data_IF_569634813808
#
_entry.id   IF_569634813808
#
_cell.length_a   1.000
_cell.length_b   1.000
_cell.length_c   1.000
_cell.angle_alpha   90.00
_cell.angle_beta   90.00
_cell.angle_gamma   90.00
#
_symmetry.space_group_name_H-M   'P 1'
#
loop_
_entity.id
_entity.type
_entity.pdbx_description
1 polymer ?
#
# COMPACT_ATOMS: atom_id res chain seq x y z
N UNK A 1 -12.23 -6.49 -16.36
CA UNK A 1 -12.04 -6.24 -17.70
C UNK A 1 -9.94 -6.10 -18.05
N UNK A 2 -9.57 -6.09 -19.03
CA UNK A 2 -8.30 -6.27 -19.41
C UNK A 2 -7.59 -4.94 -19.25
N UNK A 3 -8.35 -3.37 -19.97
CA UNK A 3 -8.45 -2.54 -19.80
C UNK A 3 -8.11 -2.12 -18.60
N UNK A 4 -8.87 -2.31 -17.82
CA UNK A 4 -8.51 -1.56 -16.14
C UNK A 4 -7.13 -2.51 -15.50
N UNK A 5 -6.70 -3.39 -15.70
CA UNK A 5 -5.16 -3.85 -15.33
C UNK A 5 -3.80 -3.23 -16.15
N UNK A 6 -4.19 -2.72 -16.92
CA UNK A 6 -2.73 -1.81 -17.10
C UNK A 6 -2.98 -0.46 -16.75
N UNK A 7 -1.66 -0.66 -16.02
CA UNK A 7 -1.15 0.82 -15.47
C UNK A 7 -0.04 2.15 -16.37
N UNK A 8 0.08 3.02 -16.53
CA UNK A 8 0.81 3.40 -17.14
C UNK A 8 1.61 4.41 -15.91
N UNK A 9 3.26 4.18 -15.48
CA UNK A 9 4.27 4.48 -14.55
C UNK A 9 4.24 5.61 -14.96
N UNK A 10 4.16 7.16 -14.49
CA UNK A 10 5.24 7.86 -14.64
C UNK A 10 6.05 8.65 -13.92
N UNK A 11 7.39 8.37 -13.77
CA UNK A 11 8.11 8.62 -12.92
C UNK A 11 7.95 10.43 -12.25
N UNK A 12 8.15 10.59 -11.27
CA UNK A 12 7.62 12.02 -10.61
C UNK A 12 9.20 12.10 -9.83
N UNK A 13 10.22 13.20 -9.54
CA UNK A 13 10.90 13.53 -9.48
C UNK A 13 10.65 13.85 -7.72
N UNK A 14 11.05 13.35 -7.09
CA UNK A 14 11.19 12.81 -5.40
C UNK A 14 10.82 14.68 -5.06
N UNK A 15 12.00 15.56 -5.43
CA UNK A 15 12.24 17.16 -5.38
C UNK A 15 12.99 17.59 -6.44
N UNK A 16 12.36 18.99 -6.48
CA UNK A 16 12.69 19.85 -7.87
C UNK A 16 14.48 20.14 -7.96
N UNK A 17 15.12 20.10 -6.93
CA UNK A 17 16.69 20.73 -6.58
C UNK A 17 17.43 18.83 -6.94
N UNK A 18 16.66 17.69 -6.93
CA UNK A 18 17.54 16.51 -7.29
C UNK A 18 18.28 16.18 -8.60
N UNK A 19 19.40 15.70 -8.60
CA UNK A 19 19.49 15.37 -10.31
C UNK A 19 18.74 14.54 -10.86
N UNK A 20 18.29 14.74 -12.18
CA UNK A 20 17.61 13.88 -12.47
C UNK A 20 18.30 12.98 -13.58
N UNK A 21 19.31 12.85 -13.30
CA UNK A 21 20.28 11.76 -13.84
C UNK A 21 20.29 10.62 -13.08
N UNK A 22 19.90 10.95 -11.70
CA UNK A 22 19.29 9.55 -10.44
C UNK A 22 18.25 8.80 -10.72
N UNK A 23 18.41 7.52 -11.25
CA UNK A 23 16.73 6.98 -11.36
C UNK A 23 16.14 6.61 -9.75
N UNK A 24 16.89 6.38 -8.93
CA UNK A 24 16.73 6.57 -7.32
C UNK A 24 16.25 7.71 -6.56
N UNK A 25 15.92 8.83 -7.55
CA UNK A 25 15.44 10.46 -6.81
C UNK A 25 14.13 10.52 -7.61
N UNK A 26 13.48 9.07 -8.19
CA UNK A 26 12.11 9.15 -9.19
C UNK A 26 10.97 8.29 -8.44
N UNK A 27 9.82 8.73 -7.93
CA UNK A 27 8.75 7.85 -7.72
C UNK A 27 8.16 7.24 -9.00
N UNK A 28 7.71 6.02 -8.86
CA UNK A 28 6.99 5.47 -10.23
C UNK A 28 5.34 5.70 -9.75
N UNK A 29 4.88 6.38 -10.22
CA UNK A 29 3.16 7.15 -9.91
C UNK A 29 2.70 6.17 -11.18
N UNK A 30 2.23 5.37 -10.78
CA UNK A 30 1.03 4.42 -11.73
C UNK A 30 -0.39 5.48 -11.91
N UNK A 31 -0.66 5.45 -13.03
CA UNK A 31 -1.94 6.61 -13.76
C UNK A 31 -2.88 4.84 -13.90
N UNK A 32 -3.69 4.62 -13.06
CA UNK A 32 -4.78 4.04 -13.11
C UNK A 32 -6.18 4.28 -13.44
N UNK A 33 -6.73 3.38 -14.72
CA UNK A 33 -8.08 3.64 -14.89
C UNK A 33 -8.76 4.15 -14.31
N UNK A 34 -9.73 5.86 -14.54
CA UNK A 34 -10.83 6.53 -13.47
C UNK A 34 -11.67 5.25 -12.74
N UNK A 35 -12.64 4.65 -13.65
CA UNK A 35 -13.53 3.82 -13.60
C UNK A 35 -12.70 2.15 -12.87
N UNK A 36 -11.53 2.12 -12.65
CA UNK A 36 -10.89 1.21 -11.90
C UNK A 36 -10.88 1.72 -10.50
N UNK A 37 -10.30 2.76 -10.10
CA UNK A 37 -10.39 3.45 -8.98
C UNK A 37 -11.46 3.85 -8.26
N UNK A 38 -12.63 4.04 -9.21
CA UNK A 38 -13.94 4.10 -8.64
C UNK A 38 -14.12 2.82 -7.96
N UNK A 39 -13.91 1.62 -8.33
CA UNK A 39 -14.53 0.16 -8.17
C UNK A 39 -13.57 -0.07 -6.96
N UNK A 40 -12.35 -0.06 -7.18
CA UNK A 40 -11.03 0.10 -5.92
C UNK A 40 -11.57 0.71 -4.83
N UNK A 41 -12.20 1.65 -4.86
CA UNK A 41 -12.87 2.84 -3.59
C UNK A 41 -13.49 2.07 -2.76
N UNK A 42 -14.27 1.31 -3.91
CA UNK A 42 -15.91 0.66 -3.39
C UNK A 42 -15.67 -0.69 -2.46
N UNK A 43 -13.99 -1.36 -2.76
CA UNK A 43 -14.16 -2.23 -2.17
C UNK A 43 -13.61 -2.18 -1.21
N UNK A 44 -12.30 -0.76 -1.20
CA UNK A 44 -11.67 -0.95 0.08
C UNK A 44 -12.68 -0.12 1.16
N UNK A 45 -13.80 0.27 1.02
CA UNK A 45 -14.40 1.16 2.02
C UNK A 45 -15.48 -0.12 2.86
N UNK A 46 -15.46 -1.57 1.66
CA UNK A 46 -16.25 -2.13 2.48
C UNK A 46 -15.01 -3.28 3.12
N UNK A 47 -14.37 -3.40 2.48
CA UNK A 47 -13.22 -4.07 3.09
C UNK A 47 -12.68 -3.74 4.62
N UNK A 48 -12.73 -2.14 4.50
CA UNK A 48 -11.95 -1.73 6.14
C UNK A 48 -13.75 -1.67 6.73
N UNK A 49 -14.83 -1.31 6.83
CA UNK A 49 -15.66 -1.72 7.52
C UNK A 49 -15.94 -3.09 8.04
N UNK A 50 -15.50 -4.30 6.89
CA UNK A 50 -15.25 -5.65 7.58
C UNK A 50 -14.59 -6.09 8.45
N UNK A 51 -13.05 -5.37 8.34
CA UNK A 51 -12.12 -5.49 9.11
C UNK A 51 -12.20 -4.79 10.33
N UNK A 52 -12.78 -3.30 10.38
CA UNK A 52 -13.21 -2.81 11.85
C UNK A 52 -14.47 -4.01 12.60
N UNK A 53 -15.63 -4.06 12.09
CA UNK A 53 -16.57 -4.74 12.33
C UNK A 53 -15.98 -6.12 12.88
N UNK A 54 -14.80 -6.65 12.48
CA UNK A 54 -13.92 -8.21 13.12
C UNK A 54 -13.17 -8.16 13.68
N UNK A 55 -12.46 -6.25 14.49
CA UNK A 55 -12.08 -6.01 15.09
C UNK A 55 -10.31 -6.70 14.88
N UNK A 56 -10.29 -6.89 13.62
CA UNK A 56 -9.06 -7.30 13.29
C UNK A 56 -7.70 -6.63 12.97
N UNK A 57 -7.79 -5.19 13.05
CA UNK A 57 -6.66 -4.53 13.12
C UNK A 57 -5.70 -4.21 14.18
N UNK A 58 -4.15 -4.34 14.45
CA UNK A 58 -4.03 -4.51 14.99
C UNK A 58 -3.81 -3.16 15.79
N UNK A 59 -4.17 -3.49 17.71
CA UNK A 59 -4.30 -2.09 18.53
C UNK A 59 -3.31 -0.87 18.17
N UNK A 60 -2.25 -1.16 17.97
CA UNK A 60 -0.96 -0.15 17.69
C UNK A 60 -0.68 -0.01 16.28
N UNK A 61 -1.63 -0.21 15.31
CA UNK A 61 -1.54 0.20 13.97
C UNK A 61 -2.15 1.49 13.94
N UNK A 62 -1.47 2.62 13.37
CA UNK A 62 -1.91 4.07 13.27
C UNK A 62 -1.69 4.26 12.03
N UNK A 63 -0.88 3.57 10.97
CA UNK A 63 -0.78 3.52 9.64
C UNK A 63 -2.43 3.62 9.01
N UNK A 64 -3.07 4.41 8.37
CA UNK A 64 -4.11 4.15 6.76
C UNK A 64 -5.49 3.27 7.96
N UNK A 65 -5.38 3.99 9.08
CA UNK A 65 -6.53 3.63 10.31
C UNK A 65 -7.30 4.95 10.29
N UNK A 66 -9.02 4.88 10.26
CA UNK A 66 -9.45 6.30 10.70
C UNK A 66 -9.41 6.15 11.67
N UNK A 67 -9.06 7.74 12.20
CA UNK A 67 -9.17 8.37 13.34
C UNK A 67 -7.67 8.27 14.44
N UNK A 68 -6.77 7.86 13.32
CA UNK A 68 -5.34 7.43 14.13
C UNK A 68 -4.31 8.78 13.04
N UNK A 69 -3.25 8.73 13.30
CA UNK A 69 -2.16 9.39 12.95
C UNK A 69 -0.83 9.61 12.94
N UNK A 70 0.09 10.34 12.54
CA UNK A 70 0.99 10.11 12.88
C UNK A 70 1.37 10.70 14.09
N UNK A 71 0.76 11.32 15.09
CA UNK A 71 0.52 12.10 16.02
C UNK A 71 0.07 11.38 17.48
N UNK A 72 -1.01 10.33 16.89
CA UNK A 72 -1.55 9.59 17.73
C UNK A 72 -0.26 8.15 18.13
N UNK A 73 -0.07 7.82 17.17
CA UNK A 73 0.98 6.86 17.26
C UNK A 73 2.67 7.49 18.17
N UNK A 74 2.99 8.48 17.91
CA UNK A 74 4.17 9.12 18.30
C UNK A 74 3.76 9.73 20.18
N UNK A 75 2.52 10.05 20.28
CA UNK A 75 1.97 10.07 21.65
C UNK A 75 1.61 8.60 22.64
N UNK A 76 1.14 8.10 21.76
CA UNK A 76 1.79 6.59 22.59
C UNK A 76 2.45 6.07 22.94
N UNK A 77 3.48 5.71 21.92
CA UNK A 77 5.26 5.88 22.22
C UNK A 77 5.77 6.69 22.94
N UNK A 78 5.49 7.54 23.12
CA UNK A 78 6.19 8.21 24.01
C UNK A 78 5.86 8.32 25.47
N UNK A 79 4.33 7.94 25.59
CA UNK A 79 3.80 7.55 26.81
C UNK A 79 4.19 6.35 27.47
N UNK A 80 4.71 5.32 26.86
CA UNK A 80 5.39 4.38 26.77
C UNK A 80 6.30 4.27 27.28
N UNK A 81 7.29 5.06 26.93
CA UNK A 81 8.59 5.49 27.18
C UNK A 81 8.82 6.04 28.24
N UNK A 82 8.29 6.80 28.64
CA UNK A 82 7.57 7.85 29.85
C UNK A 82 7.52 7.11 31.44
N UNK A 83 6.27 6.22 31.35
CA UNK A 83 5.72 5.06 32.15
C UNK A 83 6.66 4.20 32.48
N UNK A 84 8.03 3.64 31.66
CA UNK A 84 8.67 2.82 31.80
C UNK A 84 9.94 3.23 32.63
N UNK A 85 10.14 4.27 32.41
CA UNK A 85 11.24 5.76 33.02
C UNK A 85 10.88 5.67 34.00
N UNK A 86 9.47 6.03 34.59
CA UNK A 86 9.64 6.30 36.57
C UNK A 86 8.97 4.75 36.87
N UNK A 87 9.05 3.79 36.04
CA UNK A 87 9.30 2.43 36.71
C UNK A 87 10.67 2.36 37.27
N UNK A 88 11.39 3.28 36.64
CA UNK A 88 13.51 2.70 36.97
C UNK A 88 13.86 1.61 36.14
N UNK A 89 13.28 1.62 34.90
CA UNK A 89 13.56 0.98 33.92
C UNK A 89 14.24 1.65 32.67
N UNK A 90 14.91 1.22 31.88
CA UNK A 90 15.82 1.46 30.82
C UNK A 90 14.82 0.85 29.05
N UNK A 91 14.42 1.86 28.10
CA UNK A 91 13.90 1.37 26.88
C UNK A 91 14.72 1.54 26.09
N UNK A 92 15.18 0.70 24.97
CA UNK A 92 15.54 -0.15 23.78
C UNK A 92 14.28 0.58 22.81
N UNK A 93 14.16 1.52 21.91
CA UNK A 93 13.50 1.39 20.68
C UNK A 93 13.85 0.96 18.97
N UNK A 94 13.45 0.39 18.86
CA UNK A 94 13.96 -0.49 17.18
C UNK A 94 13.08 0.19 16.16
N UNK A 95 13.42 0.93 14.97
CA UNK A 95 13.00 0.97 14.07
C UNK A 95 13.10 0.48 13.30
N UNK A 96 12.04 0.12 12.24
CA UNK A 96 12.33 -0.84 11.24
C UNK A 96 11.77 -0.01 9.90
N UNK A 97 12.30 0.00 8.71
CA UNK A 97 11.82 1.04 7.43
C UNK A 97 11.68 -0.63 6.93
N UNK A 98 11.02 -0.64 6.10
CA UNK A 98 10.47 -1.83 5.13
C UNK A 98 11.17 -1.18 3.21
N UNK A 99 12.20 -1.45 2.62
CA UNK A 99 12.49 -1.16 1.65
C UNK A 99 11.39 -1.48 0.15
N UNK A 100 10.89 -0.29 0.00
CA UNK A 100 10.06 -0.59 -1.70
C UNK A 100 8.74 -1.56 -1.36
N UNK A 101 8.13 -1.47 0.34
CA UNK A 101 7.24 -2.08 0.34
C UNK A 101 6.07 -2.54 -0.71
N UNK A 102 5.39 -1.13 -1.16
CA UNK A 102 4.44 -1.97 -2.13
C UNK A 102 4.67 -2.96 -3.39
N UNK A 103 6.02 -2.83 -3.74
CA UNK A 103 7.02 -3.28 -4.84
C UNK A 103 6.75 -4.75 -4.65
N UNK A 104 7.04 -5.52 -3.02
CA UNK A 104 7.68 -6.32 -2.82
C UNK A 104 6.16 -6.95 -2.64
N UNK A 105 4.86 -6.95 -2.58
CA UNK A 105 4.23 -7.28 -2.43
C UNK A 105 4.11 -8.86 -2.92
N UNK A 106 4.00 -10.38 -2.32
CA UNK A 106 3.76 -11.38 -3.01
C UNK A 106 2.31 -11.73 -3.08
N UNK A 107 1.54 -11.94 -4.46
CA UNK A 107 0.28 -12.04 -4.59
C UNK A 107 -0.59 -13.36 -3.92
N UNK A 108 0.12 -14.39 -3.54
CA UNK A 108 -0.21 -15.84 -2.90
C UNK A 108 -0.17 -15.40 -1.32
N UNK A 109 0.52 -14.48 -1.10
CA UNK A 109 0.28 -14.64 0.62
C UNK A 109 -0.27 -13.79 0.81
N UNK A 110 -0.67 -12.27 0.05
CA UNK A 110 -1.76 -11.32 0.40
C UNK A 110 -3.35 -12.20 0.15
N UNK A 111 -3.37 -12.47 -0.74
CA UNK A 111 -4.80 -13.70 -1.14
C UNK A 111 -4.84 -14.86 -0.05
N UNK A 112 -3.65 -15.53 0.37
CA UNK A 112 -3.81 -16.56 1.66
C UNK A 112 -4.23 -15.47 2.72
N UNK A 113 -3.56 -14.49 3.12
CA UNK A 113 -3.91 -13.43 4.46
C UNK A 113 -5.66 -13.01 4.12
N UNK A 114 -5.75 -12.14 3.05
CA UNK A 114 -7.45 -11.82 2.91
C UNK A 114 -7.95 -12.81 3.23
N UNK A 115 -8.19 -14.68 2.76
CA UNK A 115 -8.72 -15.57 3.76
C UNK A 115 -8.96 -15.67 4.97
N UNK A 116 -7.79 -15.82 5.24
CA UNK A 116 -7.30 -15.56 6.91
C UNK A 116 -8.31 -14.76 8.14
N UNK A 117 -8.55 -13.33 7.42
CA UNK A 117 -8.97 -12.04 8.08
C UNK A 117 -10.83 -12.25 7.51
N UNK A 118 -10.64 -13.25 6.65
CA UNK A 118 -12.16 -13.42 6.49
C UNK A 118 -13.17 -13.21 5.20
N UNK A 119 -12.04 -12.81 4.03
CA UNK A 119 -12.31 -12.51 2.60
C UNK A 119 -12.64 -13.89 1.91
N UNK A 120 -14.17 -13.84 1.87
CA UNK A 120 -14.32 -15.40 0.97
C UNK A 120 -14.85 -14.92 -0.40
N UNK A 121 -15.50 -15.79 -0.74
CA UNK A 121 -16.08 -16.45 -2.03
C UNK A 121 -15.43 -15.31 -3.68
N UNK A 122 -16.86 -14.62 -3.58
CA UNK A 122 -16.98 -13.52 -4.56
C UNK A 122 -16.30 -12.17 -4.26
N UNK A 123 -15.91 -11.98 -3.19
CA UNK A 123 -15.06 -10.77 -2.97
C UNK A 123 -13.31 -11.16 -3.36
N UNK A 124 -13.05 -12.27 -2.39
CA UNK A 124 -11.83 -13.28 -2.75
C UNK A 124 -11.49 -13.88 -4.12
N UNK A 125 -12.69 -14.13 -4.91
CA UNK A 125 -12.13 -14.15 -6.42
C UNK A 125 -11.48 -13.32 -7.03
N UNK A 126 -12.62 -11.29 -6.72
CA UNK A 126 -11.85 -10.09 -7.84
C UNK A 126 -10.72 -9.89 -6.98
N UNK A 127 -10.33 -10.25 -6.03
CA UNK A 127 -8.95 -10.10 -5.69
C UNK A 127 -7.73 -10.83 -6.16
N UNK A 128 -8.26 -11.88 -6.66
CA UNK A 128 -7.54 -12.83 -7.10
C UNK A 128 -7.36 -12.42 -8.69
N UNK A 129 -8.30 -11.86 -9.44
CA UNK A 129 -8.57 -11.47 -10.49
C UNK A 129 -7.72 -10.09 -10.70
N UNK A 130 -8.09 -9.29 -9.35
CA UNK A 130 -7.55 -7.89 -9.55
C UNK A 130 -6.08 -7.64 -9.42
N UNK A 131 -5.44 -8.54 -8.51
CA UNK A 131 -3.78 -9.09 -9.06
C UNK A 131 -3.20 -9.64 -10.20
N UNK A 132 -3.75 -10.96 -10.37
CA UNK A 132 -3.94 -11.40 -11.61
C UNK A 132 -3.66 -10.56 -13.15
N UNK A 133 -2.44 -10.90 -13.50
CA UNK A 133 -2.60 -10.37 -15.12
C UNK A 133 -2.36 -8.72 -15.00
N UNK A 134 -1.98 -7.92 -14.20
CA UNK A 134 -1.72 -6.64 -14.19
C UNK A 134 -0.43 -6.81 -14.72
N UNK A 135 -0.67 -5.42 -15.95
CA UNK A 135 0.77 -5.36 -16.43
C UNK A 135 0.78 -3.55 -16.40
N UNK A 136 1.96 -3.30 -16.83
CA UNK A 136 2.70 -2.17 -16.45
C UNK A 136 3.67 -1.38 -17.73
N UNK A 137 3.59 -0.15 -17.93
CA UNK A 137 4.32 0.57 -18.80
C UNK A 137 4.86 1.62 -18.37
N UNK A 138 5.72 2.11 -18.69
CA UNK A 138 6.67 3.47 -17.86
C UNK A 138 6.72 4.58 -19.16
N UNK A 139 5.89 5.66 -18.93
CA UNK A 139 6.19 6.83 -20.16
C UNK A 139 6.90 7.84 -19.78
N UNK A 140 7.74 8.29 -20.50
CA UNK A 140 8.98 9.02 -20.33
C UNK A 140 9.14 10.40 -21.42
N UNK A 141 9.07 11.80 -21.16
CA UNK A 141 9.36 12.60 -22.09
C UNK A 141 8.26 12.08 -23.71
N UNK A 142 7.40 11.79 -23.67
CA UNK A 142 6.40 10.96 -24.05
C UNK A 142 6.75 9.80 -25.21
N UNK A 143 7.63 8.92 -24.80
CA UNK A 143 8.00 7.66 -25.74
C UNK A 143 7.72 6.70 -24.29
N UNK A 144 6.58 5.70 -24.77
CA UNK A 144 6.26 5.09 -23.71
C UNK A 144 7.00 3.79 -24.11
N UNK A 145 7.38 2.38 -23.22
CA UNK A 145 7.80 1.59 -23.00
C UNK A 145 7.45 0.31 -23.48
N UNK A 146 7.50 -0.64 -23.74
CA UNK A 146 6.51 -1.97 -24.09
C UNK A 146 5.76 -2.46 -22.56
N UNK A 147 5.10 -3.04 -22.67
CA UNK A 147 4.26 -3.62 -21.40
C UNK A 147 5.02 -4.89 -20.77
N UNK A 148 4.92 -4.69 -19.21
CA UNK A 148 5.40 -5.83 -18.61
C UNK A 148 4.35 -6.25 -17.32
N UNK A 149 4.58 -7.06 -17.53
CA UNK A 149 3.31 -8.07 -15.94
C UNK A 149 4.08 -7.80 -15.10
N UNK A 150 3.58 -7.40 -14.18
CA UNK A 150 3.43 -7.00 -12.78
C UNK A 150 3.30 -8.61 -11.82
N UNK A 151 4.69 -9.40 -11.46
CA UNK A 151 4.76 -10.59 -10.83
C UNK A 151 4.41 -10.73 -9.18
N UNK A 152 4.62 -9.26 -8.79
CA UNK A 152 4.60 -9.18 -7.43
C UNK A 152 4.51 -7.58 -7.47
N UNK A 153 3.83 -6.92 -6.21
CA UNK A 153 3.42 -5.22 -5.55
C UNK A 153 2.02 -5.60 -6.32
N UNK A 154 1.86 -4.18 -5.83
CA UNK A 154 0.45 -3.39 -5.77
C UNK A 154 0.94 -2.23 -6.49
N UNK A 155 0.05 -1.30 -7.50
CA UNK A 155 0.42 0.01 -8.39
C UNK A 155 0.41 1.14 -7.17
N UNK A 156 1.88 1.51 -7.75
CA UNK A 156 1.56 3.00 -6.52
C UNK A 156 0.93 4.35 -7.01
N UNK A 157 -0.36 4.34 -6.31
CA UNK A 157 -1.45 5.33 -6.72
C UNK A 157 -2.91 4.04 -6.86
N UNK A 158 -2.91 3.08 -6.55
CA UNK A 158 -4.03 2.23 -6.50
C UNK A 158 -4.60 2.72 -5.07
N UNK A 159 -5.93 2.93 -5.05
CA UNK A 159 -6.82 3.15 -3.62
C UNK A 159 -6.30 1.86 -2.97
N UNK A 160 -6.14 0.75 -3.30
CA UNK A 160 -6.33 -0.38 -2.18
C UNK A 160 -5.05 -0.76 -1.83
N UNK A 161 -3.96 -0.13 -2.51
CA UNK A 161 -2.26 -0.35 -1.62
C UNK A 161 -2.36 -0.12 -0.25
N UNK A 162 -2.66 0.76 0.42
CA UNK A 162 -2.89 1.35 1.46
C UNK A 162 -4.27 0.94 2.25
N UNK A 163 -4.69 -0.22 1.96
CA UNK A 163 -6.09 -0.18 2.36
C UNK A 163 -5.78 -2.06 3.54
#
# INVERSE_FOLDING_TARGET
PQPLKEAVVRPLLKKPSLDPAILNNYRPLSKLPFLGKVVEKVVALQLRRALNEADYLDPFQSGFRSGYSTETALVALTDDLWQTRDRGHSSVLVLLDLSVAFNTIDHGILLRHLREVGVRGTVLRWFSSYLSDMSQSVLVGGQRSTPRRLECGVPQGSVLSPS
#
